data_IF_124739546850
#
_entry.id   IF_124739546850
#
_cell.length_a   1.000
_cell.length_b   1.000
_cell.length_c   1.000
_cell.angle_alpha   90.00
_cell.angle_beta   90.00
_cell.angle_gamma   90.00
#
_symmetry.space_group_name_H-M   'P 1'
#
loop_
_entity.id
_entity.type
_entity.pdbx_description
1 polymer ?
#
# COMPACT_ATOMS: atom_id res chain seq x y z
N UNK A 1 15.82 -54.17 -23.44
CA UNK A 1 15.20 -54.89 -22.60
C UNK A 1 16.61 -54.38 -21.37
N UNK A 2 16.27 -53.59 -20.71
CA UNK A 2 15.90 -54.54 -19.04
C UNK A 2 16.80 -54.94 -18.59
N UNK A 3 16.93 -55.20 -17.54
CA UNK A 3 16.19 -54.85 -16.11
C UNK A 3 17.60 -54.43 -14.99
N UNK A 4 16.43 -53.69 -14.26
CA UNK A 4 16.89 -53.01 -12.73
C UNK A 4 16.75 -53.98 -12.46
N UNK A 5 17.73 -54.49 -11.20
CA UNK A 5 17.44 -55.30 -9.91
C UNK A 5 18.07 -54.38 -8.37
N UNK A 6 17.69 -53.54 -8.26
CA UNK A 6 17.47 -53.21 -6.79
C UNK A 6 18.32 -54.46 -5.71
N UNK A 7 19.41 -53.61 -5.06
CA UNK A 7 19.66 -54.56 -4.00
C UNK A 7 20.41 -53.79 -2.66
N UNK A 8 19.84 -52.89 -1.75
CA UNK A 8 19.75 -52.50 -0.59
C UNK A 8 21.22 -53.06 0.14
N UNK A 9 21.58 -52.13 0.59
CA UNK A 9 22.26 -51.87 2.14
C UNK A 9 22.33 -50.91 2.83
N UNK A 10 21.50 -50.27 3.41
CA UNK A 10 21.54 -48.69 4.41
C UNK A 10 22.23 -48.92 5.42
N UNK A 11 22.83 -47.64 5.63
CA UNK A 11 23.60 -47.03 6.93
C UNK A 11 23.52 -45.52 6.82
N UNK A 12 22.78 -45.09 7.38
CA UNK A 12 22.55 -44.21 8.69
C UNK A 12 24.03 -42.98 8.90
N UNK A 13 24.22 -42.17 9.03
CA UNK A 13 23.42 -40.97 9.24
C UNK A 13 24.02 -40.36 11.04
N UNK A 14 24.50 -39.31 10.99
CA UNK A 14 24.39 -38.24 11.93
C UNK A 14 25.27 -37.11 11.52
N UNK A 15 24.32 -36.21 10.99
CA UNK A 15 24.82 -34.83 11.20
C UNK A 15 24.01 -33.88 12.11
N UNK A 16 25.10 -33.04 12.54
CA UNK A 16 23.79 -32.04 13.76
C UNK A 16 22.66 -31.68 13.03
N UNK A 17 22.01 -31.87 13.84
CA UNK A 17 20.72 -31.03 14.27
C UNK A 17 20.19 -29.51 13.60
N UNK A 18 20.13 -29.42 12.50
CA UNK A 18 19.79 -27.79 12.63
C UNK A 18 18.62 -27.31 13.75
N UNK A 19 18.13 -27.10 14.35
CA UNK A 19 17.00 -26.75 15.10
C UNK A 19 15.86 -26.21 14.07
N UNK A 20 14.32 -26.66 14.17
CA UNK A 20 14.04 -25.84 13.18
C UNK A 20 13.33 -24.85 13.57
N UNK A 21 12.94 -23.53 13.34
CA UNK A 21 12.22 -22.06 13.31
C UNK A 21 11.48 -21.92 12.43
N UNK A 22 10.68 -22.80 12.63
CA UNK A 22 9.41 -23.20 11.49
C UNK A 22 8.16 -23.18 12.33
N UNK A 23 8.16 -23.33 13.54
CA UNK A 23 6.96 -23.40 14.76
C UNK A 23 7.24 -21.39 14.98
N UNK A 24 7.77 -20.98 15.09
CA UNK A 24 7.55 -19.81 15.46
C UNK A 24 7.32 -18.12 14.75
N UNK A 25 7.09 -18.40 13.40
CA UNK A 25 6.52 -17.81 12.51
C UNK A 25 4.72 -17.61 11.86
N UNK A 26 4.32 -18.96 12.66
CA UNK A 26 2.68 -18.46 12.78
C UNK A 26 1.91 -17.56 13.62
N UNK A 27 2.37 -17.57 14.01
CA UNK A 27 1.50 -17.04 15.77
C UNK A 27 1.86 -15.76 15.82
N UNK A 28 2.39 -15.24 14.88
CA UNK A 28 2.81 -13.27 14.88
C UNK A 28 1.72 -12.56 13.89
N UNK A 29 0.77 -13.20 13.40
CA UNK A 29 0.35 -12.65 12.27
C UNK A 29 -1.05 -12.51 12.69
N UNK A 30 -1.49 -12.25 13.84
CA UNK A 30 -2.65 -11.75 14.68
C UNK A 30 -2.69 -10.34 15.08
N UNK A 31 -1.94 -9.53 14.89
CA UNK A 31 -1.77 -8.41 14.81
C UNK A 31 -3.30 -7.25 14.07
N UNK A 32 -3.98 -7.02 14.45
CA UNK A 32 -5.71 -7.07 13.50
C UNK A 32 -5.60 -5.61 12.73
N UNK A 33 -5.78 -5.53 12.06
CA UNK A 33 -6.06 -4.16 10.98
C UNK A 33 -7.59 -4.13 11.23
N UNK A 34 -7.83 -3.23 12.14
CA UNK A 34 -9.54 -3.11 12.30
C UNK A 34 -9.80 -2.85 11.06
N UNK A 35 -10.40 -3.47 10.19
CA UNK A 35 -11.20 -3.32 9.63
C UNK A 35 -13.03 -3.70 10.36
N UNK A 36 -13.43 -2.61 10.17
CA UNK A 36 -14.96 -2.63 11.00
C UNK A 36 -15.54 -3.26 9.86
N UNK A 37 -16.12 -4.72 9.99
CA UNK A 37 -16.62 -5.01 9.02
C UNK A 37 -18.26 -4.74 9.85
N UNK A 38 -18.96 -4.14 9.64
CA UNK A 38 -20.23 -4.03 9.42
C UNK A 38 -20.93 -4.59 8.46
N UNK A 39 -21.53 -5.39 8.08
CA UNK A 39 -22.34 -5.40 6.98
C UNK A 39 -23.41 -5.19 6.83
N UNK A 40 -23.77 -4.49 5.78
CA UNK A 40 -24.52 -3.50 5.18
C UNK A 40 -24.04 -3.20 3.84
N UNK A 41 -24.96 -3.27 2.54
CA UNK A 41 -24.58 -3.25 1.40
C UNK A 41 -23.60 -1.83 1.10
N UNK A 42 -22.40 -1.73 1.11
CA UNK A 42 -22.17 -0.10 1.17
C UNK A 42 -21.43 -0.22 -0.43
N UNK A 43 -22.81 -0.19 -0.74
CA UNK A 43 -21.89 0.66 -2.34
C UNK A 43 -21.64 1.67 -2.21
N UNK A 44 -19.91 2.14 -2.25
CA UNK A 44 -19.30 3.31 -2.18
C UNK A 44 -20.32 4.28 -3.30
N UNK A 45 -20.82 5.20 -2.67
CA UNK A 45 -21.57 6.25 -3.41
C UNK A 45 -20.39 7.26 -4.61
N UNK A 46 -20.08 7.01 -5.64
CA UNK A 46 -19.23 7.66 -6.40
C UNK A 46 -19.54 9.52 -5.40
N UNK A 47 -17.79 9.64 -5.63
CA UNK A 47 -17.39 11.09 -5.07
C UNK A 47 -17.78 12.07 -6.30
N UNK A 48 -18.34 12.72 -5.69
CA UNK A 48 -18.88 13.88 -6.93
C UNK A 48 -17.07 14.60 -7.17
N UNK A 49 -16.72 14.67 -8.45
CA UNK A 49 -15.48 14.76 -8.76
C UNK A 49 -16.19 16.40 -9.27
N UNK A 50 -15.06 17.39 -9.09
CA UNK A 50 -15.06 18.83 -9.32
C UNK A 50 -13.65 18.65 -10.63
N UNK A 51 -14.42 19.65 -11.34
CA UNK A 51 -13.56 19.82 -12.67
C UNK A 51 -11.97 20.53 -12.03
N UNK A 52 -11.18 20.62 -13.07
CA UNK A 52 -9.73 21.00 -12.82
C UNK A 52 -9.62 22.47 -12.64
N UNK A 53 -10.68 23.13 -13.63
CA UNK A 53 -10.50 24.67 -13.36
C UNK A 53 -11.04 25.27 -12.22
N UNK A 54 -12.39 24.56 -11.13
CA UNK A 54 -12.90 24.33 -10.10
C UNK A 54 -11.94 23.87 -9.21
N UNK A 55 -11.53 23.29 -9.13
CA UNK A 55 -10.45 22.93 -8.06
C UNK A 55 -9.12 23.59 -8.05
N UNK A 56 -8.63 24.14 -8.83
CA UNK A 56 -7.67 24.93 -8.72
C UNK A 56 -8.15 26.12 -8.31
N UNK A 57 -9.21 26.82 -8.87
CA UNK A 57 -9.69 28.29 -8.31
C UNK A 57 -11.03 27.85 -6.98
N UNK A 58 -10.58 26.85 -6.39
CA UNK A 58 -11.69 26.75 -5.17
C UNK A 58 -12.72 26.94 -5.09
N UNK A 59 -13.70 26.91 -6.20
CA UNK A 59 -14.67 27.42 -6.67
C UNK A 59 -16.41 26.07 -6.85
N UNK A 60 -16.92 25.99 -6.13
CA UNK A 60 -18.02 25.15 -6.79
C UNK A 60 -18.31 24.86 -7.86
N UNK A 61 -17.92 23.57 -8.01
CA UNK A 61 -18.87 22.53 -9.26
C UNK A 61 -20.11 21.94 -9.52
N UNK A 62 -20.90 21.82 -10.10
CA UNK A 62 -21.93 21.43 -10.65
C UNK A 62 -21.60 20.01 -10.78
N UNK A 63 -20.66 19.62 -11.54
CA UNK A 63 -20.17 17.94 -11.97
C UNK A 63 -20.73 18.07 -13.21
N UNK A 64 -21.66 18.56 -13.90
CA UNK A 64 -22.47 18.32 -15.16
C UNK A 64 -21.03 18.06 -16.11
N UNK A 65 -22.14 17.06 -17.28
CA UNK A 65 -20.41 16.52 -18.56
C UNK A 65 -21.20 16.45 -19.54
N UNK A 66 -20.86 17.93 -20.37
CA UNK A 66 -19.41 17.68 -20.61
C UNK A 66 -18.83 18.92 -19.86
N UNK A 67 -19.00 20.13 -19.83
CA UNK A 67 -18.65 20.99 -18.95
C UNK A 67 -20.08 21.53 -17.54
N UNK A 68 -19.17 21.78 -16.58
CA UNK A 68 -19.50 22.31 -15.53
C UNK A 68 -20.55 23.73 -15.96
N UNK A 69 -21.75 24.46 -15.22
CA UNK A 69 -22.79 25.09 -15.33
C UNK A 69 -21.58 26.34 -15.51
N UNK A 70 -20.68 26.50 -14.77
CA UNK A 70 -19.72 27.89 -14.44
C UNK A 70 -18.53 28.01 -15.45
N UNK A 71 -17.90 26.45 -15.69
CA UNK A 71 -17.38 27.09 -17.00
C UNK A 71 -17.63 26.89 -18.40
N UNK A 72 -19.15 26.26 -18.39
CA UNK A 72 -20.06 27.01 -20.02
C UNK A 72 -20.31 28.18 -19.86
N UNK A 73 -20.63 28.91 -18.96
CA UNK A 73 -21.11 30.55 -18.62
C UNK A 73 -19.97 31.15 -18.87
N UNK A 74 -18.83 30.71 -18.68
CA UNK A 74 -17.67 31.73 -18.98
C UNK A 74 -17.13 30.98 -20.03
N UNK A 75 -16.94 30.29 -20.60
CA UNK A 75 -16.34 29.71 -21.96
C UNK A 75 -14.78 29.23 -22.04
N UNK A 76 -14.92 28.95 -20.33
CA UNK A 76 -13.27 28.18 -20.08
C UNK A 76 -13.66 26.70 -20.29
N UNK A 77 -12.37 25.98 -20.58
CA UNK A 77 -11.93 24.91 -21.11
C UNK A 77 -12.34 24.01 -19.37
N UNK A 78 -13.00 22.73 -19.63
CA UNK A 78 -13.64 22.05 -18.61
C UNK A 78 -13.17 20.83 -18.77
N UNK A 79 -11.90 20.67 -17.92
CA UNK A 79 -11.51 19.12 -18.39
C UNK A 79 -11.63 18.52 -16.85
N UNK A 80 -12.21 16.83 -16.29
CA UNK A 80 -12.35 16.58 -15.38
C UNK A 80 -11.01 15.32 -15.76
N UNK A 81 -10.31 15.69 -14.41
CA UNK A 81 -9.93 13.99 -14.57
C UNK A 81 -10.27 13.13 -13.57
N UNK A 82 -10.52 11.91 -13.98
CA UNK A 82 -10.45 10.78 -13.79
C UNK A 82 -10.41 10.16 -12.64
N UNK A 83 -8.48 10.26 -12.45
CA UNK A 83 -7.76 9.91 -11.69
C UNK A 83 -6.84 11.14 -10.67
N UNK A 84 -8.25 11.13 -9.62
CA UNK A 84 -7.51 11.73 -8.36
C UNK A 84 -6.23 10.83 -8.34
N UNK A 85 -5.51 11.61 -8.51
CA UNK A 85 -3.63 11.22 -7.86
C UNK A 85 -4.00 11.15 -6.31
N UNK A 86 -3.72 9.59 -5.44
CA UNK A 86 -3.94 9.97 -4.46
C UNK A 86 -2.69 10.83 -3.87
N UNK A 87 -3.22 11.79 -2.68
CA UNK A 87 -2.37 12.96 -2.64
C UNK A 87 -1.54 11.95 -1.08
N UNK A 88 -0.33 11.75 -1.56
CA UNK A 88 0.80 11.55 -0.94
C UNK A 88 0.75 10.25 -0.44
N UNK A 89 1.66 9.31 0.54
CA UNK A 89 1.41 8.59 1.57
C UNK A 89 0.60 9.13 2.22
N UNK A 90 -0.09 7.88 2.85
CA UNK A 90 -1.40 8.47 3.66
C UNK A 90 -0.48 9.26 4.80
N UNK A 91 -1.48 9.88 5.87
CA UNK A 91 -1.20 10.37 6.85
C UNK A 91 -0.44 9.70 8.03
N UNK A 92 0.51 9.70 8.40
CA UNK A 92 1.39 9.02 9.58
C UNK A 92 2.31 7.95 8.55
N UNK A 93 1.93 7.71 7.57
CA UNK A 93 2.69 6.66 6.88
C UNK A 93 4.46 6.38 6.96
N UNK A 94 4.43 8.33 6.49
CA UNK A 94 5.86 8.46 6.57
C UNK A 94 6.46 8.49 8.37
N UNK A 95 5.83 8.55 9.17
CA UNK A 95 5.96 9.03 10.54
C UNK A 95 5.97 7.38 10.55
N UNK A 96 5.39 6.34 10.68
CA UNK A 96 5.99 5.05 10.88
C UNK A 96 6.96 4.48 9.85
N UNK A 97 7.30 4.97 8.57
CA UNK A 97 8.54 4.86 8.30
C UNK A 97 9.82 4.73 8.59
N UNK A 98 9.55 6.49 9.27
CA UNK A 98 10.79 6.46 9.96
C UNK A 98 10.80 6.14 11.52
N UNK A 99 10.29 5.69 12.29
CA UNK A 99 9.71 4.79 13.28
C UNK A 99 10.59 3.53 12.87
N UNK A 100 10.02 3.08 12.08
CA UNK A 100 10.64 1.59 11.89
C UNK A 100 12.18 1.60 11.44
N UNK A 101 12.71 2.25 10.25
CA UNK A 101 13.77 2.67 9.86
C UNK A 101 14.62 2.46 11.40
N UNK A 102 13.83 3.08 12.24
CA UNK A 102 15.27 3.32 13.53
C UNK A 102 16.55 3.94 13.51
N UNK A 103 16.92 4.37 12.44
CA UNK A 103 18.63 4.42 12.11
C UNK A 103 18.35 6.11 11.57
N UNK A 104 19.14 6.98 12.30
CA UNK A 104 20.13 7.34 13.01
C UNK A 104 21.23 7.74 11.99
N UNK A 105 20.82 7.66 10.93
CA UNK A 105 21.30 7.75 9.34
C UNK A 105 22.26 9.27 9.06
N UNK A 106 21.00 10.17 9.84
CA UNK A 106 21.36 11.71 10.07
C UNK A 106 22.49 11.92 11.50
N UNK A 107 22.74 11.25 12.09
CA UNK A 107 23.48 11.32 12.94
C UNK A 107 24.63 10.77 13.59
N UNK A 108 25.21 9.76 12.93
CA UNK A 108 26.38 9.97 12.60
C UNK A 108 27.88 10.40 11.79
N UNK A 109 26.74 10.93 10.63
CA UNK A 109 27.85 11.55 10.00
C UNK A 109 27.89 12.98 9.60
N UNK A 110 27.24 13.68 10.76
CA UNK A 110 27.41 14.80 10.89
C UNK A 110 28.09 15.56 12.45
N UNK A 111 28.62 14.63 12.80
CA UNK A 111 29.98 14.99 13.97
C UNK A 111 31.04 14.64 13.72
N UNK A 112 31.41 14.68 12.62
CA UNK A 112 32.85 13.85 11.71
C UNK A 112 33.59 15.22 11.33
N UNK A 113 33.30 16.72 11.52
CA UNK A 113 33.78 17.62 10.62
C UNK A 113 34.34 18.58 11.77
N UNK A 114 34.15 18.21 12.82
CA UNK A 114 35.48 19.43 13.66
C UNK A 114 36.33 18.42 14.55
#
# INVERSE_FOLDING_TARGET
MADNANRLTQQTQASPSQPQLNAAYEEAASIAIEHHNTSSDYIPRPKRIACVLCRRRKLRCDGNKPSCGRCSRLGHECIFDEVRKKSGPKRGYVKQLEARLGMSIVCQYLTLDF
#
